data_IF_437820693460
#
_entry.id   IF_437820693460
#
_cell.length_a   1.000
_cell.length_b   1.000
_cell.length_c   1.000
_cell.angle_alpha   90.00
_cell.angle_beta   90.00
_cell.angle_gamma   90.00
#
_symmetry.space_group_name_H-M   'P 1'
#
loop_
_entity.id
_entity.type
_entity.pdbx_description
1 polymer ?
#
# COMPACT_ATOMS: atom_id res chain seq x y z
N UNK A 1 17.78 -0.08 -19.01
CA UNK A 1 17.14 -1.18 -19.04
C UNK A 1 15.71 -1.49 -19.84
N UNK A 2 15.49 -2.16 -19.90
CA UNK A 2 13.94 -2.78 -20.76
C UNK A 2 12.89 -2.59 -19.29
N UNK A 3 12.09 -2.04 -19.73
CA UNK A 3 10.85 -2.03 -18.98
C UNK A 3 10.34 -2.96 -18.06
N UNK A 4 10.39 -3.20 -17.18
CA UNK A 4 9.94 -4.70 -16.43
C UNK A 4 8.33 -5.01 -16.33
N UNK A 5 8.59 -6.08 -17.02
CA UNK A 5 6.86 -6.78 -17.82
C UNK A 5 6.41 -7.59 -16.35
N UNK A 6 5.49 -6.72 -15.60
CA UNK A 6 5.05 -7.48 -14.00
C UNK A 6 4.10 -8.57 -14.46
N UNK A 7 3.65 -9.23 -15.94
CA UNK A 7 3.40 -10.31 -15.79
C UNK A 7 4.52 -11.41 -15.55
N UNK A 8 5.82 -11.07 -15.71
CA UNK A 8 7.16 -12.24 -15.77
C UNK A 8 7.82 -12.41 -14.26
N UNK A 9 6.49 -11.67 -13.11
CA UNK A 9 7.62 -11.89 -12.08
C UNK A 9 5.94 -11.75 -10.91
N UNK A 10 4.83 -12.00 -11.42
CA UNK A 10 3.87 -12.29 -11.02
C UNK A 10 3.28 -13.43 -11.06
N UNK A 11 2.42 -14.14 -9.62
CA UNK A 11 2.21 -15.41 -9.54
C UNK A 11 1.03 -15.95 -11.01
N UNK A 12 1.05 -16.73 -11.36
CA UNK A 12 0.14 -17.32 -12.57
C UNK A 12 -1.53 -17.72 -12.00
N UNK A 13 -1.26 -18.17 -11.18
CA UNK A 13 -2.84 -18.48 -10.10
C UNK A 13 -2.94 -18.38 -8.44
N UNK A 14 -4.43 -18.24 -8.57
CA UNK A 14 -4.72 -18.39 -7.14
C UNK A 14 -5.01 -16.17 -6.98
N UNK A 15 -5.17 -16.20 -5.67
CA UNK A 15 -6.13 -14.90 -5.13
C UNK A 15 -4.56 -13.70 -5.21
N UNK A 16 -5.10 -12.17 -5.77
CA UNK A 16 -3.76 -11.52 -5.58
C UNK A 16 -4.59 -9.77 -4.97
N UNK A 17 -4.12 -9.24 -4.26
CA UNK A 17 -4.53 -7.79 -3.95
C UNK A 17 -3.42 -7.32 -4.39
N UNK A 18 -3.40 -6.16 -4.84
CA UNK A 18 -2.98 -5.29 -4.98
C UNK A 18 -3.36 -3.74 -4.01
N UNK A 19 -1.97 -3.24 -3.40
CA UNK A 19 -1.94 -1.90 -2.71
C UNK A 19 -2.15 -0.33 -3.55
N UNK A 20 -2.90 0.10 -3.37
CA UNK A 20 -2.48 1.49 -4.11
C UNK A 20 -1.08 1.75 -4.13
N UNK A 21 -0.83 2.46 -5.10
CA UNK A 21 0.32 3.20 -5.53
C UNK A 21 0.57 3.50 -6.66
N UNK A 22 2.05 3.61 -7.10
CA UNK A 22 2.37 4.64 -8.78
C UNK A 22 1.69 3.70 -9.41
N UNK A 23 2.18 1.68 -9.50
CA UNK A 23 2.21 0.62 -10.80
C UNK A 23 0.78 -0.02 -9.96
N UNK A 24 -0.43 0.85 -9.33
CA UNK A 24 -1.41 0.36 -9.39
C UNK A 24 -2.04 -0.12 -10.98
N UNK A 25 -2.04 0.30 -11.96
CA UNK A 25 -2.36 0.45 -12.79
C UNK A 25 -1.82 -0.74 -14.30
N UNK A 26 -0.89 -0.95 -13.66
CA UNK A 26 0.18 -1.49 -14.39
C UNK A 26 -0.09 -2.89 -14.30
N UNK A 27 0.43 -3.03 -12.52
CA UNK A 27 0.09 -4.29 -11.71
C UNK A 27 -1.14 -4.86 -12.06
N UNK A 28 -2.32 -4.29 -12.35
CA UNK A 28 -3.62 -4.51 -12.48
C UNK A 28 -3.57 -5.40 -13.97
N UNK A 29 -3.12 -4.55 -15.03
CA UNK A 29 -3.08 -4.59 -16.29
C UNK A 29 -2.08 -5.78 -16.79
N UNK A 30 -0.86 -6.11 -15.69
CA UNK A 30 -0.45 -7.67 -15.60
C UNK A 30 -0.96 -8.76 -15.76
N UNK A 31 -2.44 -8.55 -14.71
CA UNK A 31 -3.31 -9.50 -14.04
C UNK A 31 -3.80 -9.80 -15.46
N UNK A 32 -4.47 -9.17 -16.13
CA UNK A 32 -4.79 -9.09 -16.98
C UNK A 32 -4.38 -10.08 -18.44
N UNK A 33 -3.24 -9.57 -18.90
CA UNK A 33 -2.27 -10.40 -19.53
C UNK A 33 -1.47 -11.82 -19.29
N UNK A 34 -1.85 -12.14 -18.00
CA UNK A 34 -1.26 -13.28 -17.56
C UNK A 34 -2.95 -14.40 -17.70
N UNK A 35 -3.91 -14.08 -17.48
CA UNK A 35 -5.34 -14.28 -17.44
C UNK A 35 -5.61 -14.56 -19.19
N UNK A 36 -5.37 -13.62 -19.91
CA UNK A 36 -5.14 -13.87 -21.59
C UNK A 36 -4.15 -14.88 -22.29
N UNK A 37 -2.84 -14.95 -21.25
CA UNK A 37 -2.24 -16.34 -21.38
C UNK A 37 -2.44 -17.59 -20.72
N UNK A 38 -3.58 -17.80 -20.33
CA UNK A 38 -4.00 -18.75 -20.12
C UNK A 38 -3.71 -19.40 -18.08
N UNK A 39 -3.16 -18.12 -17.76
CA UNK A 39 -3.47 -17.70 -15.82
C UNK A 39 -5.05 -18.22 -15.34
N UNK A 40 -4.93 -18.76 -14.14
CA UNK A 40 -6.01 -18.56 -13.37
C UNK A 40 -6.41 -17.60 -12.03
N UNK A 41 -5.32 -16.00 -12.17
CA UNK A 41 -5.18 -15.21 -11.33
C UNK A 41 -6.81 -14.32 -11.16
N UNK A 42 -6.74 -14.37 -9.90
CA UNK A 42 -8.36 -13.81 -9.19
C UNK A 42 -7.86 -12.45 -8.90
N UNK A 43 -8.22 -11.17 -8.97
CA UNK A 43 -8.06 -9.83 -7.98
C UNK A 43 -8.75 -9.96 -7.06
N UNK A 44 -8.89 -9.78 -5.70
CA UNK A 44 -9.28 -8.94 -4.51
C UNK A 44 -9.22 -7.59 -4.76
N UNK A 45 -10.27 -6.42 -5.39
CA UNK A 45 -10.12 -5.22 -5.17
C UNK A 45 -10.13 -4.74 -3.88
N UNK A 46 -9.37 -4.06 -3.61
CA UNK A 46 -8.97 -3.10 -2.36
C UNK A 46 -10.24 -1.52 -1.99
N UNK A 47 -10.59 -1.15 -4.01
CA UNK A 47 -11.18 -0.37 -4.01
C UNK A 47 -11.74 -0.30 -4.91
N UNK A 48 -13.42 0.47 -4.96
CA UNK A 48 -14.25 0.82 -5.94
C UNK A 48 -13.29 0.82 -7.76
N UNK A 49 -13.00 1.98 -7.47
CA UNK A 49 -11.45 2.15 -8.46
C UNK A 49 -11.36 0.66 -9.21
N UNK A 50 -10.65 -0.25 -8.23
CA UNK A 50 -10.33 -1.24 -8.87
C UNK A 50 -10.62 -2.15 -8.98
N UNK A 51 -11.94 -2.22 -8.70
CA UNK A 51 -13.32 -2.93 -9.02
C UNK A 51 -13.52 -2.74 -10.24
N UNK A 52 -14.19 -1.51 -10.30
CA UNK A 52 -14.15 -1.09 -12.18
C UNK A 52 -13.82 -1.87 -13.19
N UNK A 53 -11.78 -1.37 -12.56
CA UNK A 53 -11.22 -1.26 -13.40
C UNK A 53 -11.07 -3.16 -13.66
N UNK A 54 -10.99 -3.91 -12.41
CA UNK A 54 -11.15 -5.21 -12.85
C UNK A 54 -12.10 -5.73 -13.85
N UNK A 55 -13.48 -5.02 -13.96
CA UNK A 55 -14.58 -5.13 -14.43
C UNK A 55 -14.18 -4.94 -16.19
N UNK A 56 -13.37 -3.79 -16.34
CA UNK A 56 -13.21 -3.11 -17.78
C UNK A 56 -12.09 -3.85 -18.55
N UNK A 57 -11.28 -4.61 -17.54
CA UNK A 57 -10.34 -5.93 -18.47
C UNK A 57 -10.48 -7.32 -18.41
N UNK A 58 -11.93 -7.60 -18.04
CA UNK A 58 -12.22 -9.00 -17.61
C UNK A 58 -11.73 -9.63 -16.83
N UNK A 59 -10.89 -9.46 -15.68
CA UNK A 59 -9.96 -9.57 -14.74
C UNK A 59 -11.11 -10.13 -13.73
N UNK A 60 -11.14 -11.83 -13.75
CA UNK A 60 -12.13 -12.42 -12.47
C UNK A 60 -11.80 -12.04 -11.04
N UNK A 61 -13.03 -11.66 -10.73
CA UNK A 61 -12.95 -11.39 -8.86
C UNK A 61 -12.84 -12.23 -8.41
N UNK A 62 -12.80 -11.68 -6.81
CA UNK A 62 -12.60 -12.59 -5.47
C UNK A 62 -13.13 -11.63 -4.29
N UNK A 63 -13.71 -12.72 -3.38
CA UNK A 63 -13.79 -12.29 -1.91
C UNK A 63 -13.10 -12.79 -0.90
N UNK A 64 -12.58 -11.99 0.24
CA UNK A 64 -11.42 -12.86 1.53
C UNK A 64 -10.43 -12.52 1.40
N UNK A 65 -9.27 -13.51 1.92
CA UNK A 65 -7.89 -12.73 1.86
C UNK A 65 -6.83 -13.45 0.58
N UNK A 66 -6.12 -12.73 -0.07
CA UNK A 66 -5.63 -13.22 -1.14
C UNK A 66 -4.13 -14.16 -0.28
N UNK A 67 -4.20 -15.04 -1.58
CA UNK A 67 -2.93 -15.96 -1.60
C UNK A 67 -1.70 -14.74 -1.62
N UNK A 68 -1.79 -13.73 -2.21
CA UNK A 68 -0.68 -12.92 -2.80
C UNK A 68 -0.78 -11.29 -2.32
N UNK A 69 -0.32 -10.67 -1.46
CA UNK A 69 -0.28 -9.24 -1.37
C UNK A 69 0.39 -8.29 -2.51
N UNK A 70 0.62 -7.84 -2.66
CA UNK A 70 1.36 -6.92 -3.61
C UNK A 70 1.09 -5.74 -2.72
N UNK A 71 2.68 -5.43 -1.88
CA UNK A 71 2.50 -3.79 -1.29
C UNK A 71 3.49 -2.97 -1.92
N UNK A 72 3.18 -1.86 -2.31
CA UNK A 72 3.52 -1.03 -3.32
C UNK A 72 4.30 0.51 -1.37
N UNK A 73 5.63 0.26 -1.78
CA UNK A 73 6.17 1.22 -0.72
C UNK A 73 7.20 1.94 -1.69
N UNK A 74 7.28 3.01 -1.08
CA UNK A 74 7.93 4.03 -1.85
C UNK A 74 9.96 4.39 -1.13
N UNK A 75 9.63 4.03 0.16
CA UNK A 75 10.98 3.85 0.53
C UNK A 75 11.62 2.72 1.40
N UNK A 76 12.69 2.31 1.36
CA UNK A 76 12.84 1.13 1.85
C UNK A 76 14.59 1.48 2.59
N UNK A 77 13.96 1.18 4.33
CA UNK A 77 15.45 1.32 5.13
C UNK A 77 15.85 -0.25 5.08
N UNK A 78 16.70 -0.76 5.86
CA UNK A 78 17.40 -1.61 6.31
C UNK A 78 16.32 -2.82 6.79
N UNK A 79 15.18 -2.30 7.98
CA UNK A 79 14.47 -3.34 8.38
C UNK A 79 13.15 -2.58 8.34
N UNK A 80 12.79 -1.46 7.38
CA UNK A 80 11.28 -0.68 7.29
C UNK A 80 11.17 -0.53 5.73
N UNK A 81 9.71 -0.40 5.25
CA UNK A 81 9.68 0.19 4.40
C UNK A 81 8.05 1.42 5.28
N UNK A 82 8.54 2.01 4.08
CA UNK A 82 7.74 3.75 3.67
C UNK A 82 6.81 3.27 2.84
N UNK A 83 4.85 3.55 3.16
CA UNK A 83 4.13 3.51 2.24
C UNK A 83 3.85 5.14 2.43
N UNK A 84 4.33 6.35 1.28
CA UNK A 84 3.55 7.42 1.24
C UNK A 84 2.54 7.58 0.25
N UNK A 85 1.73 6.65 -0.50
CA UNK A 85 0.78 6.44 -1.59
C UNK A 85 0.34 5.31 -2.00
N UNK A 86 -1.20 5.23 -1.44
CA UNK A 86 -1.92 4.51 -1.33
C UNK A 86 -3.33 4.80 -0.81
N UNK A 87 -4.90 4.11 -1.64
CA UNK A 87 -5.81 4.31 -1.02
C UNK A 87 -6.68 4.32 0.01
N UNK A 88 -5.98 3.54 1.07
CA UNK A 88 -6.01 2.87 1.99
C UNK A 88 -4.91 2.44 2.83
N UNK A 89 -4.16 3.06 4.17
CA UNK A 89 -2.96 2.28 4.92
C UNK A 89 -3.57 1.03 6.06
N UNK A 90 -4.95 1.31 5.77
CA UNK A 90 -5.47 -0.06 7.06
C UNK A 90 -5.90 -0.55 6.16
N UNK A 91 -6.62 -0.15 5.22
CA UNK A 91 -7.17 -1.12 3.90
C UNK A 91 -5.75 -2.75 3.71
N UNK A 92 -4.49 -1.99 3.07
CA UNK A 92 -3.39 -2.26 2.77
C UNK A 92 -2.69 -3.29 3.95
N UNK A 93 -2.57 -2.83 5.46
CA UNK A 93 -2.47 -3.25 6.54
C UNK A 93 -3.18 -4.74 6.85
N UNK A 94 -4.17 -4.28 6.98
CA UNK A 94 -5.32 -5.80 7.04
C UNK A 94 -4.64 -7.09 6.17
N UNK A 95 -4.61 -6.58 4.68
CA UNK A 95 -4.50 -7.26 3.99
C UNK A 95 -3.02 -7.97 3.92
N UNK A 96 -1.64 -7.04 4.27
CA UNK A 96 -0.48 -7.62 4.38
C UNK A 96 -0.70 -8.59 5.58
N UNK A 97 -1.65 -8.58 6.52
CA UNK A 97 -1.31 -9.55 7.70
C UNK A 97 -1.99 -11.04 7.21
N UNK A 98 -2.92 -10.83 6.42
CA UNK A 98 -4.11 -11.76 6.20
C UNK A 98 -3.59 -12.57 4.96
N UNK A 99 -2.56 -12.11 3.69
CA UNK A 99 -1.81 -12.74 2.76
C UNK A 99 -1.50 -13.98 3.33
N UNK A 100 -1.08 -15.25 2.43
CA UNK A 100 -0.12 -16.34 2.54
C UNK A 100 0.99 -16.03 2.13
N UNK A 101 1.17 -14.85 1.03
CA UNK A 101 2.72 -14.15 0.58
C UNK A 101 2.42 -12.90 0.39
N UNK A 102 3.62 -11.79 1.06
CA UNK A 102 3.83 -10.52 0.85
C UNK A 102 5.03 -9.98 0.42
N UNK A 103 4.72 -9.46 -1.17
CA UNK A 103 5.83 -9.26 -2.23
C UNK A 103 5.61 -7.54 -1.89
N UNK A 104 7.14 -6.90 -1.69
CA UNK A 104 7.20 -5.26 -1.69
C UNK A 104 7.87 -4.96 -3.01
N UNK A 105 7.12 -4.20 -3.24
CA UNK A 105 7.36 -3.57 -4.54
C UNK A 105 8.22 -1.94 -4.44
N UNK A 106 9.30 -1.64 -5.07
CA UNK A 106 10.01 -0.21 -3.90
C UNK A 106 10.07 0.51 -4.87
N UNK A 107 9.80 1.85 -4.70
CA UNK A 107 10.07 2.72 -6.48
C UNK A 107 11.02 3.36 -5.91
N UNK A 108 11.53 3.64 -4.53
CA UNK A 108 13.35 4.51 -4.26
C UNK A 108 12.98 6.14 -4.26
N UNK A 109 12.01 6.44 -3.68
CA UNK A 109 11.46 8.05 -4.02
C UNK A 109 12.25 8.30 -2.09
N UNK A 110 12.15 9.54 -1.48
CA UNK A 110 12.19 10.15 -0.81
C UNK A 110 11.11 9.21 0.93
N UNK A 111 12.21 10.05 2.00
CA UNK A 111 12.13 9.04 2.89
C UNK A 111 10.24 9.89 3.19
N UNK A 112 9.47 9.59 3.37
CA UNK A 112 8.24 10.18 3.82
C UNK A 112 7.24 8.82 3.87
N UNK A 113 5.86 9.07 4.45
CA UNK A 113 5.09 7.82 4.64
C UNK A 113 3.30 8.65 5.28
N UNK A 114 2.51 7.39 4.97
CA UNK A 114 0.99 8.36 5.34
C UNK A 114 0.47 7.43 6.63
N UNK A 115 0.16 8.68 7.41
CA UNK A 115 -0.60 8.10 8.61
C UNK A 115 -2.59 8.26 8.26
N UNK A 116 -2.84 7.55 8.38
CA UNK A 116 -4.62 7.66 7.82
C UNK A 116 -5.23 7.83 9.54
N UNK A 117 -6.60 8.89 9.23
CA UNK A 117 -6.66 9.31 10.89
C UNK A 117 -8.43 9.93 10.35
N UNK A 118 -9.05 9.53 11.37
CA UNK A 118 -10.50 9.66 11.35
C UNK A 118 -10.89 11.38 11.00
N UNK A 119 -11.86 11.68 10.43
CA UNK A 119 -12.03 12.91 10.04
C UNK A 119 -12.81 14.16 11.45
N UNK A 120 -12.83 13.58 12.04
CA UNK A 120 -13.77 14.08 13.53
C UNK A 120 -12.93 14.48 14.37
N UNK A 121 -11.42 14.49 14.55
CA UNK A 121 -10.33 15.33 15.89
C UNK A 121 -9.26 15.75 14.42
N UNK A 122 -9.27 15.84 13.05
CA UNK A 122 -8.51 16.20 12.20
C UNK A 122 -7.39 17.19 12.58
N UNK A 123 -8.20 18.47 13.28
CA UNK A 123 -7.11 19.12 14.07
C UNK A 123 -6.17 18.88 15.06
N UNK A 124 -7.20 18.48 15.28
CA UNK A 124 -5.89 18.24 16.98
C UNK A 124 -4.89 16.96 16.71
N UNK A 125 -5.57 16.01 15.59
CA UNK A 125 -4.07 14.53 15.08
C UNK A 125 -2.83 15.77 14.10
N UNK A 126 -3.44 16.46 13.53
CA UNK A 126 -2.80 17.14 13.03
C UNK A 126 -1.63 18.07 13.50
N UNK A 127 -1.98 18.39 15.18
CA UNK A 127 -1.16 19.09 15.64
C UNK A 127 -0.44 17.96 16.55
N UNK A 128 -0.69 17.35 17.01
CA UNK A 128 0.33 16.23 17.51
C UNK A 128 0.98 15.44 16.79
N UNK A 129 0.69 14.89 15.09
CA UNK A 129 1.54 14.91 14.11
C UNK A 129 2.81 15.56 13.87
N UNK A 130 2.59 17.27 14.30
CA UNK A 130 3.54 17.77 13.33
C UNK A 130 4.50 17.79 14.65
N UNK A 131 4.53 17.24 15.92
CA UNK A 131 5.71 17.00 16.71
C UNK A 131 6.43 15.74 16.43
N UNK A 132 6.08 15.27 14.99
CA UNK A 132 6.92 13.90 14.59
C UNK A 132 7.39 14.27 13.56
N UNK A 133 7.21 14.97 12.82
CA UNK A 133 7.35 15.05 11.23
C UNK A 133 6.51 16.69 10.65
N UNK A 134 7.07 16.71 9.37
CA UNK A 134 6.16 18.26 8.72
C UNK A 134 5.22 17.07 8.10
N UNK A 135 4.07 17.90 7.85
CA UNK A 135 2.60 17.78 7.06
C UNK A 135 2.77 18.02 5.86
N UNK A 136 3.12 17.26 4.95
CA UNK A 136 3.36 17.70 3.38
C UNK A 136 2.08 17.97 2.92
N UNK A 137 1.07 17.61 3.31
CA UNK A 137 -0.01 17.43 2.07
C UNK A 137 -1.39 16.13 3.15
N UNK A 138 -2.76 16.42 2.92
CA UNK A 138 -3.73 15.68 3.31
C UNK A 138 -4.77 15.44 2.24
N UNK A 139 -4.99 14.34 1.69
CA UNK A 139 -6.64 14.34 1.62
C UNK A 139 -7.68 13.21 2.04
N UNK A 140 -8.88 12.90 1.57
CA UNK A 140 -9.77 12.22 2.07
C UNK A 140 -9.84 10.67 1.25
N UNK A 141 -9.65 10.37 1.76
CA UNK A 141 -9.88 8.41 0.91
C UNK A 141 -11.19 8.07 0.55
N UNK A 142 -11.11 7.21 0.10
CA UNK A 142 -12.91 6.43 -0.22
C UNK A 142 -13.43 5.80 0.87
N UNK A 143 -12.70 5.03 2.04
CA UNK A 143 -13.38 4.97 3.23
C UNK A 143 -13.89 6.62 4.12
N UNK A 144 -13.89 7.72 3.93
CA UNK A 144 -13.93 9.30 4.33
C UNK A 144 -13.21 9.36 5.59
N UNK A 145 -11.37 8.51 5.25
CA UNK A 145 -10.50 8.69 6.58
C UNK A 145 -9.71 10.00 5.77
N UNK A 146 -8.98 10.78 6.13
CA UNK A 146 -7.89 11.36 5.63
C UNK A 146 -6.73 10.77 5.84
N UNK A 147 -6.14 10.89 4.91
CA UNK A 147 -4.71 10.40 4.48
C UNK A 147 -3.76 11.24 4.64
N UNK A 148 -2.64 11.79 5.60
CA UNK A 148 -1.95 12.50 6.00
C UNK A 148 -0.17 12.18 5.61
N UNK A 149 0.18 12.93 4.54
CA UNK A 149 1.70 12.80 4.22
C UNK A 149 2.71 13.39 4.96
N UNK A 150 3.40 12.45 5.79
CA UNK A 150 4.65 13.13 7.04
C UNK A 150 5.81 12.74 6.29
N UNK A 151 6.75 13.93 6.77
CA UNK A 151 7.99 13.80 6.47
C UNK A 151 8.57 13.70 7.64
N UNK A 152 9.61 12.21 8.19
CA UNK A 152 9.74 12.19 9.27
C UNK A 152 10.58 13.01 10.03
N UNK A 153 10.53 13.65 10.78
CA UNK A 153 12.30 14.42 11.78
C UNK A 153 13.23 13.32 12.24
N UNK A 154 12.80 12.11 12.40
CA UNK A 154 13.86 11.18 12.96
C UNK A 154 13.31 10.00 12.21
N UNK A 155 14.90 9.24 12.25
CA UNK A 155 14.97 7.81 11.35
C UNK A 155 14.64 6.90 12.47
N UNK A 156 14.15 7.00 13.47
CA UNK A 156 13.82 5.82 14.33
C UNK A 156 12.07 5.23 14.20
N UNK A 157 11.81 4.83 12.82
CA UNK A 157 10.89 4.65 12.42
C UNK A 157 9.88 2.89 13.51
N UNK A 158 10.69 2.47 14.45
CA UNK A 158 10.53 1.65 14.99
C UNK A 158 9.37 2.79 16.14
N UNK A 159 10.17 3.59 16.72
CA UNK A 159 9.78 4.42 17.79
C UNK A 159 8.53 5.23 17.26
N UNK A 160 8.65 5.61 16.24
CA UNK A 160 7.63 6.30 15.47
C UNK A 160 6.10 5.83 15.35
N UNK A 161 6.36 4.20 14.70
CA UNK A 161 5.55 3.29 14.57
C UNK A 161 4.23 3.35 15.64
N UNK A 162 4.87 2.97 16.88
CA UNK A 162 4.11 3.33 18.12
C UNK A 162 3.64 4.36 18.73
N UNK A 163 4.61 5.95 18.69
CA UNK A 163 3.66 6.91 19.13
C UNK A 163 2.72 7.39 18.66
N UNK A 164 2.86 6.65 17.07
CA UNK A 164 2.02 7.61 16.10
C UNK A 164 0.56 6.76 16.40
N UNK A 165 0.95 5.47 16.33
CA UNK A 165 -0.39 4.76 16.62
C UNK A 165 -1.22 5.02 17.70
N UNK A 166 -0.63 5.60 19.02
CA UNK A 166 -1.19 5.86 20.29
C UNK A 166 -1.85 7.42 19.99
N UNK A 167 -1.61 8.49 19.03
CA UNK A 167 -1.78 9.87 19.08
C UNK A 167 -3.56 9.97 18.66
N UNK A 168 -4.33 10.29 19.35
CA UNK A 168 -6.21 10.16 19.07
C UNK A 168 -6.21 10.44 17.89
N UNK A 169 -7.20 9.51 17.02
CA UNK A 169 -7.43 10.07 15.87
C UNK A 169 -6.92 9.16 14.59
N UNK A 170 -5.92 8.95 14.97
CA UNK A 170 -4.81 8.03 14.26
C UNK A 170 -5.45 6.15 13.93
N UNK A 171 -5.61 5.87 12.79
CA UNK A 171 -5.92 5.02 12.45
C UNK A 171 -4.87 3.12 12.38
N UNK A 172 -3.85 4.19 11.00
CA UNK A 172 -2.98 3.27 11.04
C UNK A 172 -1.55 4.12 10.45
N UNK A 173 -0.98 4.34 10.58
CA UNK A 173 0.48 4.28 10.05
C UNK A 173 1.39 3.57 8.64
N UNK A 174 2.10 4.06 7.66
CA UNK A 174 2.26 3.55 6.53
C UNK A 174 3.68 3.20 6.29
N UNK A 175 4.16 2.52 7.68
CA UNK A 175 5.01 1.86 8.33
C UNK A 175 5.07 0.96 8.56
N UNK A 176 5.79 -0.14 7.86
CA UNK A 176 5.85 -1.67 8.19
C UNK A 176 7.50 -1.68 8.27
N UNK A 177 7.13 -2.86 9.44
CA UNK A 177 8.69 -3.19 10.06
C UNK A 177 8.55 -4.79 9.98
N UNK A 178 8.19 -5.33 9.43
CA UNK A 178 8.19 -6.62 9.55
C UNK A 178 9.01 -7.09 7.57
N UNK A 179 9.90 -7.77 8.03
CA UNK A 179 10.47 -8.25 6.52
C UNK A 179 9.11 -9.28 5.84
N UNK A 180 9.22 -8.72 4.35
CA UNK A 180 8.73 -8.99 3.97
C UNK A 180 8.88 -10.87 2.83
N UNK A 181 8.34 -11.54 2.39
CA UNK A 181 8.82 -12.88 1.55
C UNK A 181 9.74 -12.45 0.00
N UNK A 182 9.40 -11.60 -0.33
CA UNK A 182 10.16 -11.42 -1.45
C UNK A 182 10.15 -9.34 -1.60
N UNK A 183 11.13 -9.13 -1.77
CA UNK A 183 11.50 -7.21 -1.98
C UNK A 183 11.78 -7.27 -3.88
N UNK A 184 11.38 -6.67 -4.38
CA UNK A 184 11.29 -6.17 -6.11
C UNK A 184 11.83 -4.65 -5.91
N UNK A 185 12.93 -4.19 -6.04
CA UNK A 185 13.10 -2.86 -6.07
C UNK A 185 13.47 -2.40 -7.54
N UNK A 186 12.47 -1.38 -8.07
CA UNK A 186 12.71 -0.92 -9.18
C UNK A 186 13.20 0.68 -9.31
N UNK A 187 14.19 0.77 -10.08
CA UNK A 187 14.63 2.29 -10.55
C UNK A 187 13.96 2.90 -11.24
#
# INVERSE_FOLDING_TARGET
MSPVDFADILPRKGTISISGGRYEEELINAVARINAGGGDLRLIPLSPLQTQRALDLGIPTARGYPTYFILQAEYRGPDYFLQSQTASVFADRIMSKMAEHVWVFVTNSEKKFLVEAVPQFLEYTLDELSLYGAVEDKWRNYMGHVLVRLVPEEDDFFHLTHVLRDVPGVIDVGIYLEPPEKVLVFK
#
